data_IF_129875541783
#
_entry.id   IF_129875541783
#
_cell.length_a   1.000
_cell.length_b   1.000
_cell.length_c   1.000
_cell.angle_alpha   90.00
_cell.angle_beta   90.00
_cell.angle_gamma   90.00
#
_symmetry.space_group_name_H-M   'P 1'
#
loop_
_entity.id
_entity.type
_entity.pdbx_description
1 polymer ?
#
# COMPACT_ATOMS: atom_id res chain seq x y z
N UNK A 1 7.67 3.88 8.91
CA UNK A 1 9.11 3.83 9.25
C UNK A 1 9.63 2.67 9.51
N UNK A 2 8.25 1.28 9.99
CA UNK A 2 8.91 0.17 10.27
C UNK A 2 8.04 -1.07 9.23
N UNK A 3 7.13 -0.64 8.21
CA UNK A 3 7.45 -1.44 7.07
C UNK A 3 7.45 -1.98 6.38
N UNK A 4 8.77 -2.83 6.62
CA UNK A 4 9.81 -3.18 5.58
C UNK A 4 9.58 -3.78 4.50
N UNK A 5 8.75 -5.01 4.32
CA UNK A 5 8.73 -5.73 3.30
C UNK A 5 8.38 -5.09 1.69
N UNK A 6 7.69 -3.69 1.73
CA UNK A 6 7.17 -2.86 0.59
C UNK A 6 8.68 -2.27 0.07
N UNK A 7 9.56 -1.93 1.34
CA UNK A 7 10.96 -1.07 1.14
C UNK A 7 11.86 -2.06 0.17
N UNK A 8 11.88 -3.32 0.95
CA UNK A 8 12.63 -4.34 0.67
C UNK A 8 12.51 -4.97 -1.03
N UNK A 9 11.34 -5.27 -1.14
CA UNK A 9 10.28 -5.38 -2.43
C UNK A 9 10.46 -4.26 -3.85
N UNK A 10 10.61 -3.37 -3.18
CA UNK A 10 10.90 -1.93 -4.54
C UNK A 10 12.31 -2.30 -4.78
N UNK A 11 13.04 -2.36 -3.62
CA UNK A 11 14.85 -2.28 -4.05
C UNK A 11 15.17 -3.71 -4.54
N UNK A 12 14.56 -4.75 -4.38
CA UNK A 12 14.44 -6.40 -5.21
C UNK A 12 14.67 -5.58 -6.72
N UNK A 13 12.84 -4.92 -7.31
CA UNK A 13 12.08 -5.18 -8.34
C UNK A 13 13.26 -3.93 -9.00
N UNK A 14 13.94 -3.28 -8.67
CA UNK A 14 14.77 -1.89 -9.01
C UNK A 14 16.06 -2.92 -9.48
N UNK A 15 16.44 -3.78 -9.37
CA UNK A 15 17.83 -4.29 -9.65
C UNK A 15 17.13 -5.39 -10.59
N UNK A 16 16.08 -6.01 -10.45
CA UNK A 16 14.96 -6.92 -11.95
C UNK A 16 14.90 -6.87 -12.77
N UNK A 17 14.00 -5.31 -12.79
CA UNK A 17 13.21 -4.98 -14.17
C UNK A 17 14.15 -4.25 -15.03
N UNK A 18 14.24 -4.87 -16.29
CA UNK A 18 14.70 -4.67 -17.67
C UNK A 18 13.36 -3.59 -18.00
N UNK A 19 13.94 -2.58 -18.64
CA UNK A 19 13.27 -1.43 -19.12
C UNK A 19 12.63 -1.58 -20.48
N UNK A 20 13.46 -2.60 -20.81
CA UNK A 20 13.70 -2.84 -22.52
C UNK A 20 12.11 -3.86 -22.39
N UNK A 21 12.21 -4.92 -21.51
CA UNK A 21 11.01 -5.67 -21.56
C UNK A 21 9.57 -5.02 -20.88
N UNK A 22 9.50 -3.61 -20.59
CA UNK A 22 8.16 -3.06 -20.33
C UNK A 22 7.37 -2.58 -21.70
N UNK A 23 6.10 -2.12 -21.05
CA UNK A 23 5.09 -1.58 -22.37
C UNK A 23 4.58 -0.52 -21.33
N UNK A 24 5.72 0.86 -21.16
CA UNK A 24 5.30 1.88 -20.25
C UNK A 24 6.37 1.85 -19.34
N UNK A 25 6.07 2.66 -18.59
CA UNK A 25 6.53 3.16 -17.37
C UNK A 25 6.46 2.58 -16.17
N UNK A 26 7.22 2.28 -15.02
CA UNK A 26 7.21 2.08 -13.85
C UNK A 26 7.78 3.26 -12.77
N UNK A 27 7.31 3.66 -11.84
CA UNK A 27 7.84 4.41 -11.04
C UNK A 27 7.99 3.69 -9.53
N UNK A 28 8.94 4.00 -9.19
CA UNK A 28 9.41 3.37 -7.44
C UNK A 28 10.02 3.86 -6.82
N UNK A 29 8.97 4.07 -5.81
CA UNK A 29 9.09 4.88 -4.71
C UNK A 29 9.12 4.00 -3.30
N UNK A 30 10.96 3.62 -3.29
CA UNK A 30 10.97 2.73 -2.22
C UNK A 30 10.98 3.20 -0.59
N UNK A 31 10.97 4.03 -0.51
CA UNK A 31 11.34 5.01 0.89
C UNK A 31 10.52 6.11 1.12
N UNK A 32 9.64 6.86 1.38
CA UNK A 32 8.88 7.82 1.29
C UNK A 32 8.84 8.38 2.82
N UNK A 33 9.12 7.78 3.60
CA UNK A 33 9.68 8.53 5.04
C UNK A 33 10.99 8.58 5.22
N UNK A 34 11.57 9.07 4.98
CA UNK A 34 13.34 8.31 5.01
C UNK A 34 13.25 8.75 6.54
N UNK A 35 13.00 10.16 7.09
CA UNK A 35 13.38 10.21 8.65
C UNK A 35 12.91 9.38 9.98
N UNK A 36 11.66 9.20 9.19
CA UNK A 36 10.28 8.29 10.33
C UNK A 36 11.43 6.69 10.58
N UNK A 37 11.96 6.42 9.17
CA UNK A 37 12.83 5.12 9.14
C UNK A 37 14.26 4.96 9.85
N UNK A 38 15.34 6.25 9.39
CA UNK A 38 15.95 6.10 9.79
C UNK A 38 16.15 6.50 11.65
N UNK A 39 15.04 7.18 12.37
CA UNK A 39 14.93 7.17 13.79
C UNK A 39 14.13 6.07 14.45
N UNK A 40 13.61 5.13 13.13
CA UNK A 40 12.71 3.64 13.87
C UNK A 40 11.56 4.16 14.72
N UNK A 41 10.57 5.35 13.72
CA UNK A 41 9.32 5.31 14.29
C UNK A 41 8.60 4.51 13.73
N UNK A 42 7.85 4.58 14.63
CA UNK A 42 6.34 3.75 14.30
C UNK A 42 5.53 3.97 13.28
N UNK A 43 4.62 5.20 13.12
CA UNK A 43 3.75 5.56 12.12
C UNK A 43 3.74 7.05 11.60
N UNK A 44 4.73 7.78 12.67
CA UNK A 44 4.52 9.65 12.09
C UNK A 44 6.07 9.65 11.87
N UNK A 45 6.11 10.93 11.11
CA UNK A 45 7.27 11.89 11.11
C UNK A 45 7.87 12.11 12.28
N UNK A 46 9.23 12.25 12.55
CA UNK A 46 10.05 12.95 13.74
C UNK A 46 9.50 14.43 13.62
N UNK A 47 9.51 15.16 12.55
CA UNK A 47 9.84 16.57 12.51
C UNK A 47 8.22 17.27 12.87
N UNK A 48 7.39 16.56 12.75
CA UNK A 48 5.99 17.38 13.36
C UNK A 48 4.57 16.23 14.31
N UNK A 49 5.32 14.81 14.03
CA UNK A 49 4.73 13.67 14.78
C UNK A 49 3.38 13.25 14.23
N UNK A 50 3.15 14.24 12.77
CA UNK A 50 2.23 13.09 12.21
C UNK A 50 2.45 11.88 10.86
N UNK A 51 0.99 11.01 11.12
CA UNK A 51 0.77 10.51 9.74
C UNK A 51 0.95 10.97 8.81
N UNK A 52 2.20 10.56 7.66
CA UNK A 52 1.96 10.69 6.39
C UNK A 52 0.97 10.60 5.41
N UNK A 53 0.18 9.31 5.93
CA UNK A 53 -0.72 8.51 5.35
C UNK A 53 -1.94 8.89 6.18
N UNK A 54 -2.17 10.88 6.35
CA UNK A 54 -3.41 10.60 7.20
C UNK A 54 -3.24 11.88 6.85
N UNK A 55 -2.52 13.03 5.79
CA UNK A 55 -1.85 14.48 5.12
C UNK A 55 -2.50 14.84 3.83
N UNK A 56 -2.92 13.97 3.43
CA UNK A 56 -3.77 14.12 2.03
C UNK A 56 -5.06 14.63 2.18
N UNK A 57 -5.54 15.85 1.04
CA UNK A 57 -4.63 16.19 0.36
C UNK A 57 -3.49 17.08 1.16
N UNK A 58 -2.40 17.39 0.80
CA UNK A 58 -1.10 17.94 1.23
C UNK A 58 -1.30 19.93 0.81
N UNK A 59 -0.46 20.15 1.83
CA UNK A 59 -0.97 21.92 1.78
C UNK A 59 0.38 22.46 1.62
N UNK A 60 1.03 23.80 1.25
CA UNK A 60 2.13 24.30 1.02
C UNK A 60 2.55 25.04 1.91
N UNK A 61 1.70 25.26 2.98
CA UNK A 61 1.87 26.27 3.88
C UNK A 61 1.61 25.42 5.33
N UNK A 62 1.47 23.77 5.13
CA UNK A 62 1.40 22.90 6.60
C UNK A 62 2.61 22.90 7.35
N UNK A 63 1.69 21.95 7.65
CA UNK A 63 3.39 20.96 8.62
C UNK A 63 4.14 20.26 7.33
N UNK A 64 5.61 19.74 8.33
CA UNK A 64 6.34 19.10 7.12
C UNK A 64 5.44 17.96 6.48
N UNK A 65 4.90 16.95 7.25
CA UNK A 65 4.24 16.14 6.75
C UNK A 65 3.00 16.22 5.58
N UNK A 66 2.35 17.49 5.76
CA UNK A 66 1.64 18.04 4.82
C UNK A 66 2.01 18.76 3.34
N UNK A 67 3.52 19.27 3.73
CA UNK A 67 3.93 19.36 2.46
C UNK A 67 4.37 18.28 1.95
N UNK A 68 4.74 17.20 2.31
CA UNK A 68 5.74 16.39 1.91
C UNK A 68 4.42 15.55 0.99
N UNK A 69 3.45 15.54 1.84
CA UNK A 69 2.09 15.42 1.02
C UNK A 69 1.88 15.79 -0.47
N UNK A 70 1.87 17.17 0.06
CA UNK A 70 1.50 18.24 -1.51
C UNK A 70 2.53 17.75 -2.83
N UNK A 71 3.81 17.58 -2.48
CA UNK A 71 5.22 17.38 -3.17
C UNK A 71 4.68 15.97 -3.61
N UNK A 72 4.12 15.15 -3.13
CA UNK A 72 3.95 13.53 -3.83
C UNK A 72 2.69 13.77 -4.98
N UNK A 73 1.77 14.45 -4.19
CA UNK A 73 0.51 14.65 -5.25
C UNK A 73 0.84 15.44 -6.43
N UNK A 74 1.68 16.97 -6.16
CA UNK A 74 2.19 17.36 -7.80
C UNK A 74 3.61 16.34 -8.50
N UNK A 75 4.14 15.38 -7.81
CA UNK A 75 5.06 15.02 -8.70
C UNK A 75 4.56 13.89 -8.84
N UNK A 76 3.77 12.99 -8.56
CA UNK A 76 3.71 11.67 -8.77
C UNK A 76 2.09 11.54 -9.12
N UNK A 77 0.78 12.11 -9.00
CA UNK A 77 -0.26 11.46 -9.75
C UNK A 77 -0.39 12.29 -11.07
N UNK A 78 0.27 13.22 -11.48
CA UNK A 78 0.01 13.55 -13.02
C UNK A 78 0.75 12.85 -14.05
N UNK A 79 1.68 11.72 -13.44
CA UNK A 79 2.41 10.78 -13.94
C UNK A 79 2.00 9.49 -13.45
N UNK A 80 0.93 9.07 -12.99
CA UNK A 80 0.26 7.91 -12.52
C UNK A 80 -0.75 7.29 -13.50
N UNK A 81 -1.13 6.34 -14.47
CA UNK A 81 -2.15 5.98 -14.51
C UNK A 81 -2.82 5.00 -13.38
N UNK A 82 -2.03 4.02 -12.68
CA UNK A 82 -2.36 3.28 -11.66
C UNK A 82 -1.36 3.90 -10.65
N UNK A 83 -1.78 3.34 -9.40
CA UNK A 83 -1.12 3.60 -8.04
C UNK A 83 -1.14 2.67 -7.00
N UNK A 84 -0.41 2.05 -6.51
CA UNK A 84 -0.20 0.74 -5.61
C UNK A 84 0.57 1.20 -4.26
N UNK A 85 -0.08 1.07 -3.31
CA UNK A 85 1.04 1.55 -2.11
C UNK A 85 1.23 0.36 -1.29
N UNK A 86 2.44 0.54 -1.11
CA UNK A 86 3.17 -0.98 0.19
C UNK A 86 2.89 -0.64 1.23
N UNK A 87 2.48 -1.51 1.98
CA UNK A 87 2.20 -1.29 3.20
C UNK A 87 2.45 -2.55 4.16
N UNK A 88 2.47 -2.45 5.22
CA UNK A 88 2.37 -3.69 6.22
C UNK A 88 2.31 -3.28 8.12
N UNK A 89 2.20 -4.14 8.63
CA UNK A 89 2.01 -4.22 9.70
C UNK A 89 3.01 -3.46 10.55
N UNK A 90 3.11 -2.64 11.72
CA UNK A 90 4.00 -2.53 12.56
C UNK A 90 4.68 -3.12 13.68
N UNK A 91 5.66 -2.45 14.49
CA UNK A 91 6.30 -3.17 15.60
C UNK A 91 5.51 -4.07 16.55
N UNK A 92 4.37 -3.40 16.79
CA UNK A 92 3.40 -4.24 17.75
C UNK A 92 2.35 -4.80 16.88
N UNK A 93 2.33 -5.17 15.50
CA UNK A 93 1.02 -5.31 14.73
C UNK A 93 1.49 -6.63 14.30
N UNK A 94 0.23 -7.83 14.66
CA UNK A 94 0.38 -8.91 13.88
C UNK A 94 -0.76 -8.23 12.59
N UNK A 95 -0.54 -8.64 11.43
CA UNK A 95 -0.79 -8.82 10.46
C UNK A 95 -1.26 -9.98 8.96
N UNK A 96 -2.76 -10.06 8.75
CA UNK A 96 -3.34 -11.21 7.54
C UNK A 96 -3.25 -9.99 6.59
N UNK A 97 -2.42 -10.96 5.04
CA UNK A 97 -2.10 -10.42 4.44
C UNK A 97 -3.75 -9.96 3.40
N UNK A 98 -3.56 -8.45 3.04
CA UNK A 98 -4.90 -7.90 2.74
C UNK A 98 -4.34 -6.78 1.50
N UNK A 99 -5.72 -6.60 0.94
CA UNK A 99 -5.67 -5.21 -0.39
C UNK A 99 -7.08 -4.93 0.15
N UNK A 100 -6.92 -3.53 0.28
CA UNK A 100 -7.62 -1.82 0.51
C UNK A 100 -7.59 -1.53 -1.18
N UNK A 101 -9.09 -1.93 -1.54
CA UNK A 101 -8.99 -0.93 -2.64
C UNK A 101 -10.66 0.10 -2.25
N UNK A 102 -10.48 0.92 -2.84
CA UNK A 102 -11.72 2.77 -2.80
C UNK A 102 -12.77 2.17 -3.09
N UNK A 103 -14.03 2.54 -2.36
CA UNK A 103 -15.32 2.41 -2.88
C UNK A 103 -16.12 3.62 -2.70
N UNK A 104 -15.10 4.90 -2.25
CA UNK A 104 -16.07 6.36 -2.27
C UNK A 104 -15.30 6.97 -3.20
N UNK A 105 -15.44 6.68 -4.58
CA UNK A 105 -15.27 7.44 -5.41
C UNK A 105 -16.01 7.12 -6.78
N UNK A 106 -15.77 7.57 -8.02
CA UNK A 106 -16.43 6.94 -9.13
C UNK A 106 -16.46 5.76 -9.73
N UNK A 107 -17.66 5.58 -10.14
CA UNK A 107 -18.05 3.42 -9.89
C UNK A 107 -16.60 2.70 -11.24
N UNK A 108 -16.26 3.96 -12.07
CA UNK A 108 -15.30 3.17 -13.39
C UNK A 108 -13.54 2.91 -12.84
N UNK A 109 -13.20 4.17 -11.56
CA UNK A 109 -12.20 4.08 -10.91
C UNK A 109 -12.06 2.91 -9.92
N UNK A 110 -13.75 2.60 -9.06
CA UNK A 110 -13.98 1.43 -7.66
C UNK A 110 -13.74 0.54 -8.72
N UNK A 111 -14.04 0.56 -10.10
CA UNK A 111 -13.92 -1.07 -10.92
C UNK A 111 -13.11 -1.34 -11.46
N UNK A 112 -12.07 -0.60 -12.08
CA UNK A 112 -11.39 -0.58 -11.94
C UNK A 112 -9.76 -1.54 -11.20
N UNK A 113 -9.91 -0.60 -10.02
CA UNK A 113 -9.26 -1.02 -8.50
C UNK A 113 -9.72 -2.46 -8.02
N UNK A 114 -10.85 -2.51 -7.87
CA UNK A 114 -11.60 -4.17 -7.77
C UNK A 114 -10.89 -4.77 -8.64
N UNK A 115 -11.03 -4.69 -10.07
CA UNK A 115 -10.47 -5.91 -10.99
C UNK A 115 -9.23 -5.69 -10.84
N UNK A 116 -8.37 -5.13 -10.43
CA UNK A 116 -6.80 -5.19 -10.22
C UNK A 116 -6.20 -5.82 -9.39
N UNK A 117 -7.48 -5.72 -7.96
CA UNK A 117 -7.36 -6.11 -6.38
C UNK A 117 -7.55 -7.86 -6.79
N UNK A 118 -8.17 -8.38 -7.77
CA UNK A 118 -8.88 -9.77 -8.06
C UNK A 118 -7.37 -10.61 -8.88
N UNK A 119 -6.57 -9.83 -9.02
CA UNK A 119 -5.52 -10.29 -9.81
C UNK A 119 -4.60 -10.55 -8.76
N UNK A 120 -4.32 -10.20 -7.96
CA UNK A 120 -3.72 -10.49 -6.87
C UNK A 120 -3.30 -11.64 -5.81
N UNK A 121 -2.75 -12.21 -5.60
CA UNK A 121 -2.06 -13.38 -4.58
C UNK A 121 -2.10 -13.48 -3.56
N UNK A 122 -3.24 -12.59 -2.91
CA UNK A 122 -3.83 -11.95 -1.66
C UNK A 122 -4.92 -12.31 -1.10
N UNK A 123 -5.21 -12.97 -0.15
CA UNK A 123 -6.21 -13.79 0.61
C UNK A 123 -7.35 -13.12 0.70
N UNK A 124 -7.29 -11.73 1.47
CA UNK A 124 -8.48 -11.10 1.58
C UNK A 124 -8.62 -9.31 1.01
N UNK A 125 -9.62 -9.37 0.35
CA UNK A 125 -9.94 -7.45 -0.29
C UNK A 125 -10.63 -6.88 0.53
N UNK A 126 -10.44 -6.07 0.88
CA UNK A 126 -11.52 -5.03 1.85
C UNK A 126 -11.49 -3.43 0.91
N UNK A 127 -13.01 -3.08 0.77
CA UNK A 127 -13.59 -2.28 0.29
C UNK A 127 -13.14 -0.79 1.41
N UNK A 128 -12.43 0.27 1.32
CA UNK A 128 -12.33 1.30 1.86
C UNK A 128 -13.35 2.52 1.55
N UNK A 129 -13.57 3.65 2.09
CA UNK A 129 -13.92 4.53 2.15
C UNK A 129 -12.88 5.20 2.72
N UNK A 130 -11.91 5.60 2.67
CA UNK A 130 -10.27 6.65 3.11
C UNK A 130 -10.19 7.55 2.43
N UNK A 131 -10.33 8.33 2.86
CA UNK A 131 -9.64 9.64 1.63
C UNK A 131 -8.74 10.54 2.06
N UNK A 132 -7.75 10.42 2.66
CA UNK A 132 -6.46 11.25 3.19
C UNK A 132 -5.14 10.40 3.32
N UNK A 133 -5.38 9.31 3.09
CA UNK A 133 -3.94 8.36 2.58
C UNK A 133 -3.45 8.21 1.49
N UNK A 134 -2.28 8.15 0.48
CA UNK A 134 -1.81 8.59 -0.70
C UNK A 134 -2.67 7.84 -1.49
N UNK A 135 -3.15 6.34 -1.20
CA UNK A 135 -3.37 5.54 -2.42
C UNK A 135 -5.00 5.92 -2.60
N UNK A 136 -5.67 6.29 -1.86
CA UNK A 136 -7.20 6.82 -1.14
C UNK A 136 -7.78 8.12 -1.90
N UNK A 137 -6.65 9.71 -1.71
CA UNK A 137 -6.33 10.71 -2.28
C UNK A 137 -6.21 10.31 -3.43
N UNK A 138 -5.32 9.72 -4.15
CA UNK A 138 -4.92 9.40 -5.66
C UNK A 138 -6.55 8.75 -6.49
N UNK A 139 -6.72 7.94 -5.65
CA UNK A 139 -8.46 7.41 -6.10
C UNK A 139 -9.42 8.45 -6.27
N UNK A 140 -9.37 9.53 -5.24
CA UNK A 140 -10.26 11.04 -5.14
C UNK A 140 -9.50 11.89 -6.38
N UNK A 141 -8.21 11.93 -6.78
CA UNK A 141 -7.89 12.65 -7.82
C UNK A 141 -8.00 11.98 -9.55
N UNK A 142 -8.82 10.86 -9.54
CA UNK A 142 -8.75 9.81 -11.16
C UNK A 142 -7.95 9.15 -10.84
N UNK A 143 -7.25 8.66 -10.50
CA UNK A 143 -6.24 7.51 -10.45
C UNK A 143 -6.86 6.10 -9.70
N UNK A 144 -6.89 5.24 -10.62
CA UNK A 144 -7.49 3.76 -9.89
C UNK A 144 -5.89 3.36 -8.52
N UNK A 145 -6.09 3.11 -7.68
CA UNK A 145 -5.30 2.64 -7.03
C UNK A 145 -5.43 1.59 -5.98
N UNK A 146 -4.63 0.91 -5.26
CA UNK A 146 -4.70 -0.36 -4.43
C UNK A 146 -3.62 0.17 -3.38
N UNK A 147 -4.18 -0.21 -2.07
CA UNK A 147 -3.16 0.00 -0.50
C UNK A 147 -2.72 -1.99 -0.43
N UNK A 148 -1.58 -2.69 -0.53
CA UNK A 148 -1.29 -4.00 -0.14
C UNK A 148 -0.69 -3.88 1.50
N UNK A 149 -1.18 -4.81 2.54
CA UNK A 149 -0.75 -4.67 3.56
C UNK A 149 0.15 -6.11 3.47
N UNK A 150 1.40 -6.58 3.83
CA UNK A 150 2.21 -7.29 3.83
C UNK A 150 3.29 -7.41 5.06
N UNK A 151 3.54 -8.47 5.76
CA UNK A 151 4.54 -8.44 6.68
C UNK A 151 4.05 -8.06 7.83
N UNK A 152 4.34 -8.27 9.20
CA UNK A 152 4.10 -7.61 10.54
C UNK A 152 5.21 -7.46 11.44
N UNK A 153 4.67 -7.19 12.39
CA UNK A 153 5.41 -6.84 13.74
C UNK A 153 7.00 -6.06 13.64
N UNK A 154 6.83 -5.15 12.11
CA UNK A 154 8.19 -4.57 11.90
C UNK A 154 9.09 -5.17 11.51
N UNK A 155 9.21 -6.65 10.90
CA UNK A 155 10.02 -7.34 10.37
C UNK A 155 9.55 -7.45 8.93
N UNK A 156 10.84 -8.19 8.20
CA UNK A 156 10.37 -8.99 6.81
C UNK A 156 11.17 -10.32 6.79
N UNK A 157 10.70 -10.86 5.64
CA UNK A 157 10.89 -12.14 5.32
C UNK A 157 11.23 -12.16 4.14
N UNK A 158 12.06 -13.46 3.56
CA UNK A 158 12.34 -13.14 1.98
C UNK A 158 11.08 -13.86 1.95
N UNK A 159 9.88 -15.12 2.03
CA UNK A 159 8.91 -15.17 1.45
C UNK A 159 7.84 -14.08 1.89
N UNK A 160 7.62 -13.13 2.43
CA UNK A 160 6.93 -11.89 2.65
C UNK A 160 6.96 -10.98 1.38
N UNK A 161 8.60 -10.68 1.14
CA UNK A 161 9.21 -10.16 0.06
C UNK A 161 8.90 -10.64 -1.31
N UNK A 162 9.04 -11.78 -1.43
CA UNK A 162 9.05 -12.95 -2.32
C UNK A 162 7.34 -12.61 -2.64
N UNK A 163 6.36 -13.11 -1.53
CA UNK A 163 4.97 -12.62 -2.23
C UNK A 163 4.38 -11.21 -2.36
N UNK A 164 5.30 -10.14 -2.27
CA UNK A 164 4.76 -8.86 -2.19
C UNK A 164 5.41 -8.47 -3.75
N UNK A 165 6.61 -9.00 -3.87
CA UNK A 165 7.09 -8.87 -5.37
C UNK A 165 6.13 -9.64 -6.43
N UNK A 166 5.98 -10.84 -5.95
CA UNK A 166 4.85 -11.35 -7.26
C UNK A 166 3.42 -10.52 -7.43
N UNK A 167 2.73 -9.96 -6.36
CA UNK A 167 1.81 -8.91 -6.42
C UNK A 167 2.10 -7.99 -7.23
N UNK A 168 3.30 -7.37 -7.27
CA UNK A 168 3.83 -6.14 -8.19
C UNK A 168 3.94 -6.67 -9.51
N UNK A 169 4.28 -7.94 -9.69
CA UNK A 169 4.14 -8.57 -11.15
C UNK A 169 2.86 -8.81 -11.32
N UNK A 170 1.47 -9.16 -10.73
CA UNK A 170 0.88 -9.51 -11.02
C UNK A 170 0.20 -8.36 -11.95
N UNK A 171 0.14 -7.84 -10.61
CA UNK A 171 -0.09 -6.24 -11.10
C UNK A 171 0.13 -5.79 -12.64
N UNK A 172 1.30 -5.41 -12.69
CA UNK A 172 2.34 -5.34 -13.80
C UNK A 172 1.54 -6.06 -15.39
N UNK A 173 1.40 -7.42 -15.07
CA UNK A 173 0.86 -7.89 -15.67
C UNK A 173 -0.74 -8.05 -16.38
N UNK A 174 -1.69 -7.20 -15.06
CA UNK A 174 -2.65 -7.09 -15.60
C UNK A 174 -2.84 -5.54 -16.27
N UNK A 175 -2.26 -4.83 -15.96
CA UNK A 175 -2.25 -3.47 -16.59
C UNK A 175 -1.51 -3.72 -17.67
N UNK A 176 -1.08 -4.75 -18.47
CA UNK A 176 -0.46 -4.92 -19.44
C UNK A 176 1.09 -4.35 -19.82
N UNK A 177 2.01 -4.24 -18.46
CA UNK A 177 3.15 -3.74 -18.60
C UNK A 177 4.10 -4.64 -19.04
N UNK A 178 4.14 -5.86 -18.44
CA UNK A 178 4.46 -6.81 -18.18
C UNK A 178 3.60 -7.62 -19.80
N UNK A 179 4.36 -8.08 -20.87
CA UNK A 179 3.92 -9.25 -22.13
C UNK A 179 4.69 -11.06 -21.24
N UNK A 180 3.82 -11.20 -20.40
CA UNK A 180 4.23 -12.67 -20.30
C UNK A 180 2.54 -13.34 -20.05
N UNK A 181 2.46 -14.26 -20.72
CA UNK A 181 1.71 -15.30 -20.34
C UNK A 181 0.63 -15.31 -19.64
N UNK A 182 -0.72 -15.02 -19.28
CA UNK A 182 -1.08 -14.56 -17.99
C UNK A 182 -1.59 -16.25 -17.70
N UNK A 183 -0.84 -16.79 -16.97
CA UNK A 183 -1.28 -18.03 -16.24
C UNK A 183 -2.70 -17.59 -15.31
N UNK A 184 -3.66 -17.49 -15.64
CA UNK A 184 -4.71 -17.69 -15.38
C UNK A 184 -5.02 -18.70 -13.88
N UNK A 185 -4.38 -18.41 -12.45
CA UNK A 185 -4.31 -18.87 -11.41
C UNK A 185 -5.41 -17.55 -10.81
N UNK A 186 -6.37 -18.19 -10.47
CA UNK A 186 -7.63 -17.78 -9.80
C UNK A 186 -7.23 -17.99 -8.27
N UNK A 187 -6.72 -16.77 -7.85
CA UNK A 187 -6.10 -16.99 -6.09
C UNK A 187 -7.63 -17.10 -5.55
N UNK A 188 -7.93 -17.87 -4.93
CA UNK A 188 -9.24 -17.54 -3.62
C UNK A 188 -8.68 -17.14 -2.88
N UNK A 189 -10.06 -15.63 -3.08
CA UNK A 189 -10.14 -14.59 -2.04
C UNK A 189 -11.34 -14.16 -1.53
N UNK A 190 -11.22 -13.66 -0.38
CA UNK A 190 -12.58 -13.28 0.35
C UNK A 190 -12.99 -11.81 0.36
N UNK A 191 -13.47 -11.37 -0.16
CA UNK A 191 -14.17 -10.01 -0.58
C UNK A 191 -14.50 -9.30 0.94
N UNK A 192 -14.17 -8.29 1.70
CA UNK A 192 -15.00 -8.22 3.32
C UNK A 192 -15.35 -6.70 2.85
N UNK A 193 -16.54 -6.46 3.38
CA UNK A 193 -17.33 -5.20 2.60
C UNK A 193 -17.53 -4.60 4.15
N UNK A 194 -17.13 -4.99 5.16
CA UNK A 194 -17.14 -4.24 6.41
C UNK A 194 -16.38 -4.94 7.46
N UNK A 195 -15.53 -4.12 7.58
CA UNK A 195 -15.05 -4.10 8.84
C UNK A 195 -15.31 -3.72 10.42
N UNK A 196 -14.85 -4.23 11.39
CA UNK A 196 -14.97 -3.91 12.74
C UNK A 196 -13.87 -3.03 13.37
N UNK A 197 -13.61 -1.79 13.79
CA UNK A 197 -12.31 -1.45 14.57
C UNK A 197 -12.62 -1.25 16.27
N UNK A 198 -12.28 -2.56 16.86
CA UNK A 198 -12.22 -2.51 18.13
C UNK A 198 -10.66 -1.55 18.43
N UNK A 199 -11.12 -0.52 19.24
CA UNK A 199 -9.94 -0.22 20.13
C UNK A 199 -9.82 -0.18 22.00
N UNK A 200 -8.72 -0.20 21.93
CA UNK A 200 -8.69 -0.20 23.65
C UNK A 200 -9.53 0.57 24.58
N UNK A 201 -10.37 0.47 25.32
CA UNK A 201 -11.45 1.00 26.22
C UNK A 201 -10.29 2.15 27.20
N UNK A 202 -9.65 1.50 27.29
CA UNK A 202 -8.72 2.54 28.59
C UNK A 202 -6.91 2.25 27.91
N UNK A 203 -6.64 3.16 28.47
CA UNK A 203 -4.62 2.89 28.52
C UNK A 203 -4.52 1.74 29.22
N UNK A 204 -3.22 0.77 28.71
CA UNK A 204 -2.62 -0.27 29.25
C UNK A 204 -2.42 -1.27 28.49
N UNK A 205 -1.99 -2.95 28.81
CA UNK A 205 -1.40 -3.35 27.96
C UNK A 205 -1.84 -4.52 27.37
N UNK A 206 -1.86 -4.35 26.46
CA UNK A 206 -2.61 -5.36 25.09
C UNK A 206 -2.78 -6.99 25.31
N UNK A 207 -3.35 -7.71 25.61
CA UNK A 207 -2.99 -9.50 25.47
C UNK A 207 -3.97 -9.56 24.68
N UNK A 208 -3.46 -9.83 23.32
CA UNK A 208 -4.67 -10.85 22.27
C UNK A 208 -5.48 -11.69 23.33
N UNK A 209 -6.58 -12.62 23.21
CA UNK A 209 -7.28 -13.57 23.44
C UNK A 209 -6.90 -14.96 22.28
N UNK A 210 -6.65 -14.55 20.72
CA UNK A 210 -6.44 -14.98 19.46
C UNK A 210 -4.84 -15.02 20.06
N UNK A 211 -4.47 -16.10 19.39
CA UNK A 211 -2.78 -16.38 19.24
C UNK A 211 -2.43 -16.14 17.94
N UNK A 212 -3.42 -16.13 16.66
CA UNK A 212 -2.99 -16.06 15.19
C UNK A 212 -4.30 -15.21 14.26
N UNK A 213 -3.61 -14.43 13.92
CA UNK A 213 -4.56 -13.58 12.81
C UNK A 213 -5.47 -14.71 12.00
N UNK A 214 -6.30 -14.87 11.65
CA UNK A 214 -7.81 -15.99 11.27
C UNK A 214 -8.16 -15.38 9.94
#
# INVERSE_FOLDING_TARGET
GCEYVGIETLNQLKKELNPAALSGRVILLPLVNPEGFYHGSKQTIPADGQNLNRMFPGKSDGTFSSQLARVLEETLYPEADFLMDLHGGDVNEALTPLIFFPTAVEKSLSAAASAAAERLSVPYRVTSTSRNGLYSWAAQCGIPALLVERGERGLWSGEEVSACRENVYELMRHLGILHVDMVSSCFPQTEIRKAIYKEAPADGFWYPAVSETG
#
